data_IF_287073700619
#
_entry.id   IF_287073700619
#
_cell.length_a   1.000
_cell.length_b   1.000
_cell.length_c   1.000
_cell.angle_alpha   90.00
_cell.angle_beta   90.00
_cell.angle_gamma   90.00
#
_symmetry.space_group_name_H-M   'P 1'
#
loop_
_entity.id
_entity.type
_entity.pdbx_description
1 polymer ?
#
# COMPACT_ATOMS: atom_id res chain seq x y z
N UNK A 1 -9.07 -42.55 -11.40
CA UNK A 1 -7.80 -41.50 -11.03
C UNK A 1 -8.58 -40.16 -11.15
N UNK A 2 -9.61 -39.25 -11.27
CA UNK A 2 -9.59 -37.98 -11.21
C UNK A 2 -9.67 -38.04 -9.47
N UNK A 3 -9.99 -39.03 -8.36
CA UNK A 3 -9.82 -38.68 -7.17
C UNK A 3 -8.44 -38.12 -6.53
N UNK A 4 -7.33 -39.14 -6.95
CA UNK A 4 -6.37 -38.98 -6.18
C UNK A 4 -5.27 -37.14 -6.80
N UNK A 5 -6.07 -36.77 -8.10
CA UNK A 5 -5.23 -36.05 -8.43
C UNK A 5 -6.40 -34.32 -7.50
N UNK A 6 -7.60 -34.84 -7.40
CA UNK A 6 -8.80 -34.22 -6.41
C UNK A 6 -7.76 -33.98 -5.09
N UNK A 7 -7.38 -35.22 -4.15
CA UNK A 7 -6.04 -35.16 -3.33
C UNK A 7 -4.89 -34.02 -3.01
N UNK A 8 -4.83 -34.44 -4.31
CA UNK A 8 -3.16 -33.68 -4.68
C UNK A 8 -3.62 -32.44 -5.10
N UNK A 9 -4.34 -31.86 -5.65
CA UNK A 9 -4.31 -29.77 -5.41
C UNK A 9 -5.10 -29.68 -3.82
N UNK A 10 -6.00 -30.65 -3.33
CA UNK A 10 -5.96 -30.52 -1.66
C UNK A 10 -5.27 -30.09 -0.91
N UNK A 11 -4.20 -30.90 -0.59
CA UNK A 11 -2.77 -31.32 -0.62
C UNK A 11 -2.27 -30.09 -0.81
N UNK A 12 -1.51 -29.73 -1.71
CA UNK A 12 -1.23 -28.82 -1.97
C UNK A 12 -1.63 -27.12 -1.80
N UNK A 13 -3.09 -26.56 -1.92
CA UNK A 13 -3.54 -25.89 -1.26
C UNK A 13 -3.48 -25.65 -0.25
N UNK A 14 -3.85 -26.75 0.77
CA UNK A 14 -3.30 -26.78 2.36
C UNK A 14 -1.99 -26.25 2.51
N UNK A 15 -0.97 -27.00 1.80
CA UNK A 15 0.76 -26.55 2.45
C UNK A 15 1.10 -25.31 1.66
N UNK A 16 0.61 -24.45 0.56
CA UNK A 16 0.63 -23.58 0.60
C UNK A 16 -0.32 -22.41 1.54
N UNK A 17 -1.37 -22.55 1.41
CA UNK A 17 -2.31 -22.19 3.14
C UNK A 17 -1.55 -21.67 4.27
N UNK A 18 -1.41 -23.41 4.62
CA UNK A 18 -0.32 -23.45 5.89
C UNK A 18 0.81 -22.42 5.70
N UNK A 19 1.69 -22.20 4.82
CA UNK A 19 2.76 -21.67 4.63
C UNK A 19 2.55 -19.99 4.74
N UNK A 20 1.21 -19.76 3.94
CA UNK A 20 0.88 -18.00 3.90
C UNK A 20 0.46 -17.50 5.72
N UNK A 21 -0.40 -18.63 5.79
CA UNK A 21 -0.76 -18.64 7.70
C UNK A 21 0.46 -17.69 9.00
N UNK A 22 1.49 -19.33 8.20
CA UNK A 22 2.88 -19.20 9.06
C UNK A 22 3.62 -17.84 9.14
N UNK A 23 3.78 -17.46 7.37
CA UNK A 23 3.62 -15.95 7.21
C UNK A 23 3.47 -15.02 7.87
N UNK A 24 1.89 -14.69 7.72
CA UNK A 24 1.20 -14.22 8.76
C UNK A 24 1.20 -13.68 10.31
N UNK A 25 1.61 -15.31 10.89
CA UNK A 25 1.98 -15.42 11.76
C UNK A 25 3.03 -14.66 12.54
N UNK A 26 3.89 -15.05 11.77
CA UNK A 26 5.61 -14.56 11.87
C UNK A 26 6.21 -13.52 11.79
N UNK A 27 5.34 -12.58 11.27
CA UNK A 27 5.60 -10.88 10.47
C UNK A 27 4.85 -10.25 11.07
N UNK A 28 5.40 -9.52 11.99
CA UNK A 28 4.60 -8.40 12.77
C UNK A 28 4.10 -7.33 11.67
N UNK A 29 2.84 -7.14 12.02
CA UNK A 29 1.68 -6.13 11.08
C UNK A 29 2.87 -4.92 10.88
N UNK A 30 2.52 -3.58 10.05
CA UNK A 30 3.19 -2.64 9.85
C UNK A 30 3.31 -1.77 11.54
N UNK A 31 2.29 -1.20 12.02
CA UNK A 31 1.64 -0.62 13.37
C UNK A 31 2.76 -1.51 14.55
N UNK A 32 2.68 -3.25 14.90
CA UNK A 32 3.51 -3.52 15.94
C UNK A 32 4.86 -3.34 15.29
N UNK A 33 5.67 -3.36 14.00
CA UNK A 33 7.08 -2.93 13.63
C UNK A 33 7.04 -2.17 14.17
N UNK A 34 6.11 -0.76 13.82
CA UNK A 34 6.91 0.54 14.40
C UNK A 34 6.70 1.16 15.72
N UNK A 35 6.18 0.27 16.36
CA UNK A 35 6.30 0.59 17.85
C UNK A 35 7.23 0.08 18.23
N UNK A 36 7.47 -1.20 17.79
CA UNK A 36 8.94 -1.69 17.95
C UNK A 36 10.48 -1.12 17.23
N UNK A 37 10.23 -0.07 16.47
CA UNK A 37 10.96 1.08 16.34
C UNK A 37 11.65 1.80 17.23
N UNK A 38 12.92 2.21 17.27
CA UNK A 38 13.87 3.07 18.09
C UNK A 38 13.38 4.50 17.48
N UNK A 39 13.21 5.43 18.22
CA UNK A 39 12.65 6.87 18.26
C UNK A 39 13.55 7.63 16.91
N UNK A 40 14.96 7.56 16.79
CA UNK A 40 15.69 7.46 15.60
C UNK A 40 15.42 6.78 14.06
N UNK A 41 14.65 5.49 13.90
CA UNK A 41 14.37 4.91 13.01
C UNK A 41 12.83 5.26 12.76
N UNK A 42 11.32 5.74 13.63
CA UNK A 42 10.72 6.49 13.66
C UNK A 42 10.65 7.85 12.75
N UNK A 43 11.71 8.63 13.22
CA UNK A 43 11.86 9.81 12.37
C UNK A 43 12.44 9.99 10.76
N UNK A 44 13.43 8.34 10.91
CA UNK A 44 13.79 8.34 9.30
C UNK A 44 12.83 7.87 8.91
N UNK A 45 11.51 7.20 9.17
CA UNK A 45 10.39 6.54 8.32
C UNK A 45 9.60 7.74 7.98
N UNK A 46 8.76 8.77 8.96
CA UNK A 46 8.37 9.87 8.94
C UNK A 46 9.28 10.64 7.75
N UNK A 47 10.09 11.03 8.17
CA UNK A 47 11.29 11.93 7.19
C UNK A 47 11.08 11.31 5.76
N UNK A 48 10.97 9.92 5.61
CA UNK A 48 10.94 10.01 3.95
C UNK A 48 9.13 9.07 3.62
N UNK A 49 8.27 9.49 4.65
CA UNK A 49 6.84 9.07 4.28
C UNK A 49 6.59 10.59 3.66
N UNK A 50 7.22 11.67 4.72
CA UNK A 50 6.67 13.38 4.63
C UNK A 50 7.16 13.41 3.14
N UNK A 51 8.30 13.30 2.70
CA UNK A 51 9.13 13.38 1.29
C UNK A 51 7.97 12.66 0.40
N UNK A 52 8.04 11.47 0.08
CA UNK A 52 7.22 11.37 -0.34
C UNK A 52 5.71 11.80 -0.55
N UNK A 53 5.03 12.22 0.00
CA UNK A 53 4.22 12.91 0.32
C UNK A 53 4.09 14.32 -0.15
N UNK A 54 5.60 15.19 -0.23
CA UNK A 54 5.69 16.26 -0.86
C UNK A 54 6.43 16.29 -2.06
N UNK A 55 6.59 14.90 -2.54
CA UNK A 55 6.53 14.64 -4.03
C UNK A 55 5.23 14.51 -4.86
N UNK A 56 4.21 13.57 -4.08
CA UNK A 56 3.36 13.56 -4.52
C UNK A 56 2.64 14.49 -4.88
N UNK A 57 2.54 15.91 -3.48
CA UNK A 57 1.66 17.23 -3.66
C UNK A 57 2.38 17.79 -4.48
N UNK A 58 3.49 18.20 -5.11
CA UNK A 58 4.32 18.86 -6.04
C UNK A 58 4.03 18.45 -7.56
N UNK A 59 4.10 17.07 -7.48
CA UNK A 59 3.41 16.62 -8.77
C UNK A 59 1.74 16.87 -9.21
N UNK A 60 1.36 16.98 -8.08
CA UNK A 60 -0.18 17.08 -8.60
C UNK A 60 -0.76 19.11 -8.76
N UNK A 61 -0.08 19.52 -7.61
CA UNK A 61 0.40 21.03 -8.16
C UNK A 61 0.93 21.52 -9.61
N UNK A 62 2.15 20.92 -10.28
CA UNK A 62 2.51 21.01 -11.25
C UNK A 62 1.29 20.43 -12.54
N UNK A 63 0.76 19.46 -12.44
CA UNK A 63 -0.42 19.29 -13.23
C UNK A 63 -1.44 19.97 -13.20
N UNK A 64 -1.87 20.62 -12.04
CA UNK A 64 -2.81 21.37 -11.63
C UNK A 64 -2.45 22.95 -12.43
N UNK A 65 -1.05 23.46 -12.30
CA UNK A 65 -0.45 24.45 -12.93
C UNK A 65 -0.27 24.58 -14.42
N UNK A 66 -0.02 23.26 -15.00
CA UNK A 66 0.00 23.05 -16.23
C UNK A 66 -1.40 22.88 -16.78
N UNK A 67 -2.34 22.74 -16.38
CA UNK A 67 -4.10 22.59 -16.24
C UNK A 67 -4.28 24.09 -16.29
N UNK A 68 -5.11 24.62 -17.41
CA UNK A 68 -5.57 26.16 -18.03
C UNK A 68 -6.55 26.77 -16.96
N UNK A 69 -6.86 25.62 -16.09
CA UNK A 69 -8.09 25.93 -14.78
C UNK A 69 -7.77 26.54 -13.91
N UNK A 70 -8.39 27.18 -12.84
CA UNK A 70 -8.26 27.53 -11.52
C UNK A 70 -7.96 26.85 -10.44
N UNK A 71 -6.93 27.20 -10.03
CA UNK A 71 -6.20 26.01 -8.13
C UNK A 71 -7.84 25.58 -7.76
N UNK A 72 -9.35 26.62 -7.61
CA UNK A 72 -9.93 26.83 -6.82
C UNK A 72 -10.89 25.77 -6.83
N UNK A 73 -10.65 25.18 -7.90
CA UNK A 73 -12.37 23.70 -8.55
C UNK A 73 -12.21 22.72 -7.66
N UNK A 74 -13.35 23.01 -6.55
CA UNK A 74 -13.29 21.57 -6.20
C UNK A 74 -13.92 20.14 -6.28
N UNK A 75 -14.51 20.42 -7.77
CA UNK A 75 -14.73 19.33 -8.33
C UNK A 75 -14.12 18.12 -9.17
N UNK A 76 -12.54 19.18 -9.26
CA UNK A 76 -11.67 18.39 -10.08
C UNK A 76 -10.22 17.69 -8.97
N UNK A 77 -10.27 18.01 -7.78
CA UNK A 77 -10.18 17.55 -6.51
C UNK A 77 -10.47 16.05 -6.55
N UNK A 78 -11.88 16.54 -6.47
CA UNK A 78 -12.90 14.83 -5.74
C UNK A 78 -12.78 13.86 -7.46
N UNK A 79 -12.37 14.38 -8.61
CA UNK A 79 -11.77 13.52 -9.67
C UNK A 79 -10.20 12.72 -9.60
N UNK A 80 -9.43 13.43 -9.00
CA UNK A 80 -7.99 13.19 -9.27
C UNK A 80 -8.38 12.41 -7.89
N UNK A 81 -8.87 12.78 -6.89
CA UNK A 81 -8.46 11.80 -5.42
C UNK A 81 -9.27 10.27 -5.79
N UNK A 82 -10.28 10.08 -6.89
CA UNK A 82 -10.84 9.28 -7.61
C UNK A 82 -9.66 7.99 -8.31
N UNK A 83 -8.98 9.03 -8.69
CA UNK A 83 -8.18 8.15 -9.75
C UNK A 83 -6.82 7.68 -8.84
N UNK A 84 -6.31 7.99 -7.73
CA UNK A 84 -5.56 8.17 -7.21
C UNK A 84 -5.68 6.79 -5.93
N UNK A 85 -6.82 6.91 -5.61
CA UNK A 85 -7.54 5.58 -4.64
C UNK A 85 -8.02 4.49 -5.49
N UNK A 86 -7.90 4.43 -7.08
CA UNK A 86 -7.78 3.39 -8.11
C UNK A 86 -6.66 2.13 -8.37
N UNK A 87 -5.50 2.91 -7.70
CA UNK A 87 -4.13 2.42 -8.19
C UNK A 87 -4.22 1.37 -6.65
#
# INVERSE_FOLDING_TARGET
MASQYFKGILAGGLTLGFGYLLMKVVTPTKEQLYEKLSPDLKHKIDSREQRENHIAIMELMKKVAESDKPIYDQYQLRELQKEINKG
#
